data_IF_935995643846
#
_entry.id   IF_935995643846
#
_cell.length_a   1.000
_cell.length_b   1.000
_cell.length_c   1.000
_cell.angle_alpha   90.00
_cell.angle_beta   90.00
_cell.angle_gamma   90.00
#
_symmetry.space_group_name_H-M   'P 1'
#
loop_
_entity.id
_entity.type
_entity.pdbx_description
1 polymer ?
#
# COMPACT_ATOMS: atom_id res chain seq x y z
N UNK A 1 -6.14 -10.49 5.35
CA UNK A 1 -6.42 -10.96 6.79
C UNK A 1 -4.55 -10.45 7.45
N UNK A 2 -4.21 -11.60 6.78
CA UNK A 2 -2.65 -12.28 7.98
C UNK A 2 -1.74 -10.94 8.01
N UNK A 3 -1.74 -9.71 7.38
CA UNK A 3 -1.07 -8.42 7.78
C UNK A 3 -1.81 -7.78 8.80
N UNK A 4 -2.98 -7.76 9.02
CA UNK A 4 -3.75 -6.76 10.31
C UNK A 4 -3.21 -8.35 11.48
N UNK A 5 -3.87 -9.14 11.32
CA UNK A 5 -3.32 -9.95 12.79
C UNK A 5 -2.17 -9.75 12.99
N UNK A 6 -1.29 -9.84 12.14
CA UNK A 6 0.48 -9.94 12.44
C UNK A 6 0.77 -8.41 12.88
N UNK A 7 0.09 -7.36 12.32
CA UNK A 7 0.04 -6.15 13.26
C UNK A 7 -0.68 -6.09 14.51
N UNK A 8 -1.62 -6.20 14.50
CA UNK A 8 -1.94 -6.61 15.96
C UNK A 8 -1.72 -7.44 17.07
N UNK A 9 -1.09 -8.60 16.97
CA UNK A 9 -0.38 -9.61 17.74
C UNK A 9 0.96 -8.55 18.27
N UNK A 10 1.88 -8.01 16.79
CA UNK A 10 2.89 -6.82 17.00
C UNK A 10 2.61 -6.31 18.36
N UNK A 11 1.26 -5.46 18.35
CA UNK A 11 1.01 -4.42 19.07
C UNK A 11 1.07 -5.00 20.74
N UNK A 12 0.23 -6.04 20.67
CA UNK A 12 0.25 -6.79 22.28
C UNK A 12 1.61 -7.21 22.54
N UNK A 13 2.01 -8.19 21.49
CA UNK A 13 3.67 -8.58 22.22
C UNK A 13 4.52 -7.13 22.71
N UNK A 14 4.37 -6.35 21.97
CA UNK A 14 5.20 -5.14 22.20
C UNK A 14 5.05 -4.21 23.24
N UNK A 15 3.65 -3.97 23.69
CA UNK A 15 3.44 -3.49 25.13
C UNK A 15 3.44 -4.01 25.94
N UNK A 16 3.51 -5.21 26.00
CA UNK A 16 4.24 -6.56 27.21
C UNK A 16 5.45 -6.53 27.43
N UNK A 17 6.49 -5.65 26.13
CA UNK A 17 7.68 -5.60 26.65
C UNK A 17 8.21 -7.43 26.08
N UNK A 18 7.40 -7.77 25.55
CA UNK A 18 8.30 -9.31 24.63
C UNK A 18 9.13 -8.97 23.62
N UNK A 19 8.92 -8.03 22.87
CA UNK A 19 9.43 -7.62 21.58
C UNK A 19 10.92 -6.53 22.15
N UNK A 20 12.33 -6.63 21.80
CA UNK A 20 13.30 -6.07 22.08
C UNK A 20 13.49 -4.98 20.98
N UNK A 21 13.94 -3.68 21.74
CA UNK A 21 14.53 -2.71 20.77
C UNK A 21 15.12 -3.17 19.06
N UNK A 22 16.01 -4.12 19.46
CA UNK A 22 16.40 -4.35 18.09
C UNK A 22 15.27 -5.09 16.66
N UNK A 23 14.62 -5.84 17.56
CA UNK A 23 13.63 -7.09 17.00
C UNK A 23 12.51 -6.27 16.46
N UNK A 24 12.05 -4.82 17.02
CA UNK A 24 10.73 -3.80 16.84
C UNK A 24 10.92 -3.54 15.29
N UNK A 25 12.31 -3.19 14.94
CA UNK A 25 12.61 -3.10 13.63
C UNK A 25 12.48 -4.05 12.50
N UNK A 26 13.21 -5.11 12.92
CA UNK A 26 12.93 -6.52 11.97
C UNK A 26 11.50 -6.90 12.14
N UNK A 27 10.45 -6.74 12.69
CA UNK A 27 8.87 -7.36 12.77
C UNK A 27 8.52 -6.27 11.89
N UNK A 28 9.19 -4.86 11.95
CA UNK A 28 7.96 -4.05 11.03
C UNK A 28 8.65 -4.19 9.64
N UNK A 29 9.71 -4.72 9.61
CA UNK A 29 10.62 -4.77 7.60
C UNK A 29 9.72 -5.95 7.59
N UNK A 30 9.37 -7.36 8.21
CA UNK A 30 8.56 -8.23 7.80
C UNK A 30 7.24 -7.85 7.50
N UNK A 31 6.70 -7.05 8.88
CA UNK A 31 5.00 -6.90 8.11
C UNK A 31 5.01 -5.94 6.78
N UNK A 32 5.61 -5.05 6.69
CA UNK A 32 5.89 -4.02 5.09
C UNK A 32 6.25 -5.19 4.41
N UNK A 33 7.43 -6.18 4.38
CA UNK A 33 7.21 -6.76 2.77
C UNK A 33 5.56 -7.44 2.80
N UNK A 34 5.43 -7.97 3.90
CA UNK A 34 4.01 -8.97 3.81
C UNK A 34 3.16 -7.88 3.03
N UNK A 35 3.12 -6.67 3.69
CA UNK A 35 1.75 -5.70 3.07
C UNK A 35 2.40 -5.09 1.55
N UNK A 36 3.38 -4.98 1.03
CA UNK A 36 4.12 -4.65 0.00
C UNK A 36 3.70 -5.67 -1.42
N UNK A 37 3.80 -6.80 -0.83
CA UNK A 37 3.45 -8.02 -1.63
C UNK A 37 2.15 -8.50 -1.86
N UNK A 38 1.06 -8.26 -1.01
CA UNK A 38 -0.25 -8.04 -0.65
C UNK A 38 -0.76 -6.53 -1.96
N UNK A 39 -0.33 -5.57 -1.52
CA UNK A 39 -0.44 -4.25 -2.60
C UNK A 39 -0.07 -4.91 -3.89
N UNK A 40 0.71 -5.03 -4.43
CA UNK A 40 1.36 -6.04 -5.97
C UNK A 40 0.46 -6.78 -6.36
N UNK A 41 -0.16 -8.02 -5.14
CA UNK A 41 -1.12 -8.71 -5.97
C UNK A 41 -2.20 -7.97 -6.10
N UNK A 42 -3.03 -7.52 -5.66
CA UNK A 42 -4.03 -6.54 -5.61
C UNK A 42 -3.76 -5.82 -6.51
N UNK A 43 -2.66 -5.08 -6.93
CA UNK A 43 -2.48 -4.34 -8.36
C UNK A 43 -2.62 -5.18 -9.48
N UNK A 44 -2.15 -6.42 -9.38
CA UNK A 44 -2.53 -7.38 -10.80
C UNK A 44 -3.89 -7.85 -10.49
N UNK A 45 -4.12 -8.14 -9.77
CA UNK A 45 -5.58 -8.42 -9.65
C UNK A 45 -6.70 -7.77 -10.26
N UNK A 46 -6.21 -6.10 -10.25
CA UNK A 46 -7.08 -5.14 -10.37
C UNK A 46 -6.60 -4.77 -12.36
N UNK A 47 -5.64 -4.82 -12.78
CA UNK A 47 -5.20 -5.00 -13.89
C UNK A 47 -5.92 -5.98 -14.67
N UNK A 48 -5.80 -7.14 -14.33
CA UNK A 48 -6.70 -8.07 -15.14
C UNK A 48 -8.47 -8.35 -14.96
N UNK A 49 -8.48 -7.53 -14.31
CA UNK A 49 -10.05 -6.65 -14.31
C UNK A 49 -10.50 -5.22 -15.26
N UNK A 50 -9.80 -4.97 -15.51
CA UNK A 50 -9.35 -3.94 -16.20
C UNK A 50 -9.83 -2.53 -15.19
N UNK A 51 -8.92 -2.40 -14.02
CA UNK A 51 -9.56 -1.37 -12.87
C UNK A 51 -11.09 -1.02 -13.13
N UNK A 52 -12.05 -1.87 -12.58
CA UNK A 52 -13.45 -1.53 -12.35
C UNK A 52 -13.61 -0.39 -11.52
N UNK A 53 -12.91 0.10 -10.57
CA UNK A 53 -12.93 0.96 -9.47
C UNK A 53 -11.96 2.01 -9.60
N UNK A 54 -11.42 2.24 -10.93
CA UNK A 54 -10.72 3.39 -11.19
C UNK A 54 -11.86 4.49 -11.79
N UNK A 55 -12.00 5.80 -10.60
CA UNK A 55 -12.65 7.00 -11.62
C UNK A 55 -12.02 7.50 -12.88
N UNK A 56 -12.91 7.59 -13.83
CA UNK A 56 -12.27 8.21 -15.15
C UNK A 56 -11.51 9.02 -15.16
N UNK A 57 -11.50 9.96 -14.62
CA UNK A 57 -10.83 10.93 -14.17
C UNK A 57 -9.14 10.67 -14.16
N UNK A 58 -9.12 9.33 -12.89
CA UNK A 58 -7.56 9.05 -13.13
C UNK A 58 -7.34 7.94 -14.29
N UNK A 59 -5.87 7.92 -14.73
CA UNK A 59 -5.39 7.07 -15.46
C UNK A 59 -4.25 6.39 -14.64
N UNK A 60 -3.92 4.59 -15.33
CA UNK A 60 -2.75 4.38 -14.67
C UNK A 60 -1.82 4.27 -15.88
N UNK A 61 -0.65 4.99 -15.76
CA UNK A 61 0.45 4.98 -16.36
C UNK A 61 1.01 3.03 -16.52
N UNK A 62 0.56 2.47 -17.73
CA UNK A 62 0.67 0.93 -18.23
C UNK A 62 2.08 0.72 -18.03
N UNK A 63 3.59 1.92 -17.90
CA UNK A 63 4.69 1.15 -17.90
C UNK A 63 5.23 1.06 -16.30
N UNK A 64 4.97 2.11 -15.79
CA UNK A 64 5.17 2.91 -14.43
C UNK A 64 4.26 2.22 -13.03
N UNK A 65 2.54 1.81 -13.66
CA UNK A 65 1.77 1.75 -12.69
C UNK A 65 1.51 3.04 -12.15
N UNK A 66 2.01 4.07 -12.59
CA UNK A 66 1.62 5.01 -11.11
C UNK A 66 0.51 5.79 -11.55
N UNK A 67 -0.50 6.25 -10.37
CA UNK A 67 -1.49 6.70 -10.99
C UNK A 67 -1.61 8.37 -11.00
N UNK A 68 -1.82 8.47 -12.20
CA UNK A 68 -1.40 10.45 -12.76
C UNK A 68 -3.35 10.86 -12.46
N UNK A 69 -3.38 11.43 -11.22
CA UNK A 69 -4.31 12.90 -11.17
C UNK A 69 -4.59 13.61 -12.67
N UNK A 70 -5.34 14.02 -12.73
CA UNK A 70 -6.03 14.90 -14.04
C UNK A 70 -5.37 16.52 -13.09
N UNK A 71 -4.57 17.15 -13.79
CA UNK A 71 -4.18 18.18 -13.05
C UNK A 71 -5.19 19.05 -13.39
N UNK A 72 -6.07 19.73 -12.22
CA UNK A 72 -6.34 21.03 -12.85
C UNK A 72 -5.94 22.51 -13.72
N UNK A 73 -5.50 22.13 -15.01
CA UNK A 73 -5.07 23.34 -15.47
C UNK A 73 -5.59 24.54 -14.92
N UNK A 74 -4.89 25.62 -14.21
CA UNK A 74 -5.79 26.60 -13.76
C UNK A 74 -5.46 27.27 -14.94
N UNK A 75 -6.42 28.46 -15.56
CA UNK A 75 -5.84 28.79 -16.80
C UNK A 75 -5.30 30.21 -16.75
N UNK A 76 -4.30 29.81 -17.57
CA UNK A 76 -3.63 30.99 -17.89
C UNK A 76 -4.08 32.65 -17.23
N UNK A 77 -3.37 32.93 -15.97
CA UNK A 77 -3.81 34.46 -15.70
C UNK A 77 -3.76 35.53 -16.80
N UNK A 78 -4.53 36.37 -16.93
CA UNK A 78 -4.83 37.55 -18.12
C UNK A 78 -3.73 37.99 -18.61
#
# INVERSE_FOLDING_TARGET
>A
DYVLKCSHLFNVLDTRGAIGVVERADYFRRMQRLAARVAAAYVEQRAGMGFPMLPEAWSVDEETGALTRPVEVEPPAP
#
